data_IF_475245760151
#
_entry.id   IF_475245760151
#
_cell.length_a   1.000
_cell.length_b   1.000
_cell.length_c   1.000
_cell.angle_alpha   90.00
_cell.angle_beta   90.00
_cell.angle_gamma   90.00
#
_symmetry.space_group_name_H-M   'P 1'
#
loop_
_entity.id
_entity.type
_entity.pdbx_description
1 polymer ?
#
# COMPACT_ATOMS: atom_id res chain seq x y z
N UNK A 1 12.11 -26.49 -6.92
CA UNK A 1 11.33 -26.43 -6.43
C UNK A 1 10.68 -24.95 -6.78
N UNK A 2 10.40 -24.88 -7.99
CA UNK A 2 9.78 -23.51 -8.56
C UNK A 2 8.86 -22.39 -7.37
N UNK A 3 7.89 -22.78 -6.77
CA UNK A 3 6.73 -22.24 -6.20
C UNK A 3 7.77 -21.56 -4.72
N UNK A 4 8.34 -22.45 -4.18
CA UNK A 4 9.23 -21.94 -3.00
C UNK A 4 10.07 -20.73 -3.27
N UNK A 5 10.53 -20.79 -4.83
CA UNK A 5 11.50 -19.79 -4.79
C UNK A 5 10.45 -18.45 -5.46
N UNK A 6 9.40 -18.39 -5.58
CA UNK A 6 8.04 -17.25 -6.16
C UNK A 6 7.55 -16.59 -4.61
N UNK A 7 7.33 -17.45 -3.77
CA UNK A 7 7.09 -17.01 -2.53
C UNK A 7 7.76 -15.79 -1.65
N UNK A 8 9.21 -16.39 -1.90
CA UNK A 8 10.17 -15.35 -1.11
C UNK A 8 10.04 -13.82 -2.09
N UNK A 9 9.84 -14.45 -3.49
CA UNK A 9 9.85 -12.81 -4.26
C UNK A 9 8.82 -12.05 -4.19
N UNK A 10 7.44 -12.47 -3.63
CA UNK A 10 6.06 -12.17 -2.90
C UNK A 10 5.78 -11.38 -1.49
N UNK A 11 6.73 -12.15 -0.86
CA UNK A 11 6.45 -12.04 0.89
C UNK A 11 7.80 -10.45 0.80
N UNK A 12 9.09 -10.55 -0.67
CA UNK A 12 9.66 -8.68 -0.46
C UNK A 12 8.32 -7.67 -1.02
N UNK A 13 7.77 -7.96 -2.17
CA UNK A 13 6.65 -7.16 -2.09
C UNK A 13 5.99 -6.74 -1.28
N UNK A 14 5.09 -7.77 -0.59
CA UNK A 14 4.01 -7.19 0.56
C UNK A 14 5.14 -6.37 1.54
N UNK A 15 6.51 -6.30 2.30
CA UNK A 15 7.66 -6.14 3.10
C UNK A 15 7.55 -4.58 2.61
N UNK A 16 8.09 -4.37 1.41
CA UNK A 16 8.18 -3.20 0.48
C UNK A 16 6.81 -1.92 0.65
N UNK A 17 5.87 -2.80 0.20
CA UNK A 17 4.00 -2.06 0.30
C UNK A 17 4.16 -1.34 1.52
N UNK A 18 4.66 -2.07 2.89
CA UNK A 18 4.28 -1.89 4.25
C UNK A 18 5.00 -0.89 4.59
N UNK A 19 6.54 -0.60 3.90
CA UNK A 19 7.54 0.65 4.16
C UNK A 19 6.56 1.97 3.11
N UNK A 20 6.34 1.61 2.23
CA UNK A 20 5.51 2.55 1.49
C UNK A 20 4.52 3.14 1.45
N UNK A 21 3.84 2.45 2.52
CA UNK A 21 2.08 3.11 2.97
C UNK A 21 2.48 3.70 4.07
N UNK A 22 3.21 3.38 4.86
CA UNK A 22 3.80 4.13 6.23
C UNK A 22 4.33 5.35 5.99
N UNK A 23 5.18 5.55 4.48
CA UNK A 23 5.82 6.67 4.32
C UNK A 23 4.69 7.52 3.83
N UNK A 24 3.78 7.33 2.99
CA UNK A 24 2.60 8.06 2.33
C UNK A 24 1.52 8.63 3.25
N UNK A 25 1.45 7.75 4.58
CA UNK A 25 0.85 8.48 6.01
C UNK A 25 1.40 9.27 6.49
N UNK A 26 2.77 9.41 6.64
CA UNK A 26 3.43 10.66 6.92
C UNK A 26 3.11 11.72 6.57
N UNK A 27 3.69 11.72 4.95
CA UNK A 27 3.14 12.78 4.19
C UNK A 27 1.69 13.26 4.12
N UNK A 28 0.70 12.87 4.41
CA UNK A 28 -0.71 12.75 4.53
C UNK A 28 -0.77 13.36 5.64
N UNK A 29 -0.06 13.05 7.12
CA UNK A 29 -0.09 14.03 8.31
C UNK A 29 0.37 14.87 8.41
N UNK A 30 1.42 15.07 7.71
CA UNK A 30 2.27 16.59 7.41
C UNK A 30 1.30 17.20 6.31
N UNK A 31 0.54 16.68 5.48
CA UNK A 31 -0.18 17.57 4.91
C UNK A 31 -1.63 18.16 4.98
N UNK A 32 -2.42 17.42 6.16
CA UNK A 32 -3.52 17.77 7.27
C UNK A 32 -2.95 18.90 8.20
N UNK A 33 -1.99 18.69 8.61
CA UNK A 33 -1.15 20.08 9.56
C UNK A 33 -0.93 21.28 9.00
N UNK A 34 -0.47 21.25 7.86
CA UNK A 34 -0.25 22.01 6.94
C UNK A 34 -1.37 22.78 6.63
N UNK A 35 -2.59 22.06 6.09
CA UNK A 35 -3.87 22.61 5.76
C UNK A 35 -4.68 23.41 7.03
N UNK A 36 -4.15 22.75 8.20
CA UNK A 36 -4.93 23.39 9.43
C UNK A 36 -4.33 24.46 9.88
N UNK A 37 -2.92 24.68 10.00
CA UNK A 37 -1.80 25.43 10.45
C UNK A 37 -2.61 26.86 9.13
N UNK A 38 -2.79 26.76 8.07
CA UNK A 38 -3.26 27.43 6.89
C UNK A 38 -4.66 28.68 7.26
N UNK A 39 -5.27 27.82 8.17
CA UNK A 39 -6.43 27.96 8.19
C UNK A 39 -7.21 28.93 9.62
N UNK A 40 -6.03 28.88 10.21
CA UNK A 40 -5.50 29.64 11.37
C UNK A 40 -5.17 31.22 11.18
N UNK A 41 -3.96 31.46 9.98
CA UNK A 41 -3.09 32.51 10.22
C UNK A 41 -3.09 32.27 8.41
N UNK A 42 -3.78 32.26 7.44
CA UNK A 42 -3.16 32.77 6.47
C UNK A 42 -5.00 32.94 4.97
N UNK A 43 -5.45 34.52 5.61
CA UNK A 43 -6.81 34.19 4.95
C UNK A 43 -6.79 35.12 4.05
N UNK A 44 -7.45 35.08 2.84
CA UNK A 44 -7.76 35.53 1.67
C UNK A 44 -7.21 34.94 0.23
N UNK A 45 -6.97 35.16 -0.69
CA UNK A 45 -7.15 34.48 -2.29
C UNK A 45 -5.86 33.75 -2.40
N UNK A 46 -4.90 34.33 -1.85
CA UNK A 46 -3.55 33.38 -2.00
C UNK A 46 -3.51 32.22 -0.92
N UNK A 47 -4.29 32.50 0.35
CA UNK A 47 -4.36 31.22 1.21
C UNK A 47 -5.37 30.06 0.65
N UNK A 48 -6.23 30.90 0.35
CA UNK A 48 -7.52 29.96 0.08
C UNK A 48 -7.01 28.97 -1.70
N UNK A 49 -6.33 29.44 -2.42
CA UNK A 49 -5.62 28.86 -3.60
C UNK A 49 -4.72 27.87 -3.00
N UNK A 50 -3.86 28.11 -1.78
CA UNK A 50 -2.67 27.15 -1.12
C UNK A 50 -4.09 25.86 -0.75
N UNK A 51 -4.53 26.15 0.08
CA UNK A 51 -5.39 24.85 0.58
C UNK A 51 -5.78 24.27 -0.35
N UNK A 52 -6.60 24.68 -1.49
CA UNK A 52 -7.04 24.03 -2.94
C UNK A 52 -5.95 23.35 -2.95
N UNK A 53 -4.85 23.56 -3.40
CA UNK A 53 -3.41 22.90 -3.84
C UNK A 53 -3.26 21.67 -2.84
N UNK A 54 -3.48 21.94 -1.25
CA UNK A 54 -3.08 20.72 -0.49
C UNK A 54 -4.11 19.97 0.02
N UNK A 55 -5.47 20.11 -0.57
CA UNK A 55 -6.35 19.34 -0.68
C UNK A 55 -6.37 18.37 -1.87
N UNK A 56 -6.11 18.83 -3.12
CA UNK A 56 -5.86 18.54 -4.48
C UNK A 56 -5.05 17.46 -3.98
N UNK A 57 -3.68 17.28 -3.57
CA UNK A 57 -2.64 16.57 -3.33
C UNK A 57 -2.70 15.64 -2.23
N UNK A 58 -3.71 15.83 -1.20
CA UNK A 58 -4.15 15.21 -0.24
C UNK A 58 -5.52 13.69 -0.72
N UNK A 59 -6.38 14.37 -1.91
CA UNK A 59 -7.31 13.44 -2.36
C UNK A 59 -6.56 12.38 -3.02
N UNK A 60 -5.03 12.79 -3.90
CA UNK A 60 -4.44 11.87 -4.95
C UNK A 60 -3.21 11.09 -4.36
N UNK A 61 -3.50 11.64 -2.73
CA UNK A 61 -2.64 10.51 -1.78
C UNK A 61 -3.55 9.57 -1.16
N UNK A 62 -4.42 9.95 -0.90
CA UNK A 62 -5.48 8.83 -0.83
C UNK A 62 -6.07 7.76 -1.71
N UNK A 63 -6.57 8.35 -2.92
CA UNK A 63 -6.62 7.58 -3.94
C UNK A 63 -5.82 6.29 -4.47
N UNK A 64 -4.38 7.48 -4.50
CA UNK A 64 -2.76 5.99 -5.09
C UNK A 64 -2.62 5.29 -3.82
N UNK A 65 -3.01 5.62 -2.05
CA UNK A 65 -2.93 4.73 -0.97
C UNK A 65 -3.73 3.32 -0.98
N UNK A 66 -5.14 3.94 -1.34
CA UNK A 66 -6.31 2.95 -1.70
C UNK A 66 -6.28 2.09 -2.75
N UNK A 67 -5.86 2.47 -3.98
CA UNK A 67 -5.07 1.64 -5.13
C UNK A 67 -3.90 0.80 -4.83
N UNK A 68 -2.85 1.47 -3.99
CA UNK A 68 -1.76 0.51 -3.27
C UNK A 68 -2.04 -0.74 -2.69
N UNK A 69 -2.85 -0.19 -1.97
CA UNK A 69 -3.39 -1.38 -0.72
C UNK A 69 -4.00 -2.84 -1.34
N UNK A 70 -4.89 -2.16 -2.20
CA UNK A 70 -5.83 -3.54 -3.39
C UNK A 70 -4.52 -4.37 -3.93
N UNK A 71 -3.83 -3.81 -4.07
CA UNK A 71 -2.35 -4.29 -5.31
C UNK A 71 -1.90 -5.53 -3.98
N UNK A 72 -1.49 -4.48 -2.65
CA UNK A 72 -0.81 -5.80 -1.34
C UNK A 72 -1.87 -6.81 -1.11
N UNK A 73 -3.73 -6.99 -0.80
CA UNK A 73 -4.11 -7.75 -0.73
C UNK A 73 -4.05 -9.04 -2.18
N UNK A 74 -3.85 -8.24 -3.30
CA UNK A 74 -3.95 -9.23 -4.68
C UNK A 74 -2.82 -9.90 -4.51
N UNK A 75 -1.59 -9.59 -3.99
CA UNK A 75 -0.49 -10.15 -4.16
C UNK A 75 -0.30 -11.13 -2.67
N UNK A 76 -0.83 -10.77 -1.64
CA UNK A 76 -0.88 -11.42 -1.00
C UNK A 76 -1.96 -12.76 -0.79
N UNK A 77 -2.75 -12.51 -1.47
CA UNK A 77 -4.09 -13.77 -1.90
C UNK A 77 -3.40 -14.47 -2.95
N UNK A 78 -2.15 -14.13 -4.06
CA UNK A 78 -1.31 -15.23 -4.63
C UNK A 78 -0.56 -15.97 -3.73
N UNK A 79 -0.04 -15.29 -2.98
CA UNK A 79 1.13 -16.11 -1.94
C UNK A 79 0.42 -16.94 -1.43
N UNK A 80 -0.94 -16.95 -0.86
CA UNK A 80 -1.34 -17.70 0.15
C UNK A 80 -2.03 -19.12 -0.65
N UNK A 81 -2.66 -18.61 -2.39
CA UNK A 81 -2.85 -19.94 -3.18
C UNK A 81 -1.77 -20.51 -3.92
N UNK A 82 -0.67 -20.18 -4.07
CA UNK A 82 0.78 -21.18 -4.16
C UNK A 82 1.33 -21.53 -2.52
N UNK A 83 0.82 -21.56 -1.71
CA UNK A 83 2.00 -22.25 -0.43
C UNK A 83 0.49 -23.02 -0.63
N UNK A 84 -1.07 -22.68 -0.86
CA UNK A 84 -1.69 -24.29 -0.64
C UNK A 84 -1.90 -25.26 -1.71
N UNK A 85 -1.51 -24.64 -2.71
CA UNK A 85 -1.22 -25.25 -4.01
C UNK A 85 0.03 -26.76 -3.99
N UNK A 86 0.81 -25.40 -3.14
CA UNK A 86 2.84 -26.34 -3.32
C UNK A 86 2.54 -27.56 -2.18
N UNK A 87 1.67 -27.43 -1.23
CA UNK A 87 1.06 -28.08 0.23
C UNK A 87 0.36 -29.23 -0.55
N UNK A 88 -0.50 -28.74 -1.58
CA UNK A 88 -1.25 -30.00 -2.08
C UNK A 88 -0.80 -31.03 -2.70
N UNK A 89 0.30 -30.64 -3.96
CA UNK A 89 1.05 -31.09 -4.50
C UNK A 89 1.90 -32.39 -3.40
N UNK A 90 2.69 -31.47 -3.23
CA UNK A 90 3.59 -32.37 -1.89
C UNK A 90 2.86 -33.39 -1.34
N UNK A 91 1.94 -33.85 -1.02
CA UNK A 91 1.12 -34.62 0.01
C UNK A 91 0.42 -35.46 -1.36
N UNK A 92 0.09 -34.79 -2.73
CA UNK A 92 -0.32 -36.03 -3.74
C UNK A 92 1.23 -36.87 -3.89
N UNK A 93 2.36 -36.15 -4.11
CA UNK A 93 3.54 -36.91 -4.60
C UNK A 93 4.06 -38.14 -3.10
N UNK A 94 3.86 -37.68 -2.29
CA UNK A 94 4.04 -38.40 -1.14
C UNK A 94 2.99 -39.94 -0.75
N UNK A 95 1.59 -39.24 -1.26
CA UNK A 95 1.00 -40.57 -0.78
C UNK A 95 0.92 -41.62 -2.38
N UNK A 96 1.48 -41.46 -3.34
CA UNK A 96 1.87 -42.50 -4.90
C UNK A 96 3.01 -43.24 -4.44
N UNK A 97 4.11 -42.35 -3.14
CA UNK A 97 4.83 -43.45 -3.26
C UNK A 97 4.87 -44.47 -2.14
#
# INVERSE_FOLDING_TARGET
MEIKSNSGGMKVAVDNYDILNNRLNLVREDLVNIITDIDDYWIGRSGDSFKYICWYFKILLDTGCSELYKLRCEVNDAKEAMNYNDCSLSNKIQNKE
#
